data_IF_584228901069
#
_entry.id   IF_584228901069
#
_cell.length_a   1.000
_cell.length_b   1.000
_cell.length_c   1.000
_cell.angle_alpha   90.00
_cell.angle_beta   90.00
_cell.angle_gamma   90.00
#
_symmetry.space_group_name_H-M   'P 1'
#
loop_
_entity.id
_entity.type
_entity.pdbx_description
1 polymer ?
#
# COMPACT_ATOMS: atom_id res chain seq x y z
N UNK A 1 8.64 23.52 -3.94
CA UNK A 1 8.21 22.00 -3.57
C UNK A 1 7.54 21.14 -4.95
N UNK A 2 8.28 20.39 -4.49
CA UNK A 2 7.86 19.05 -5.85
C UNK A 2 7.31 17.89 -5.44
N UNK A 3 6.47 17.28 -6.10
CA UNK A 3 5.95 15.90 -6.32
C UNK A 3 7.47 14.89 -6.50
N UNK A 4 7.48 14.08 -5.20
CA UNK A 4 8.61 13.21 -5.33
C UNK A 4 8.20 11.79 -5.57
N UNK A 5 8.65 11.05 -6.49
CA UNK A 5 8.10 9.64 -6.94
C UNK A 5 9.77 8.63 -6.23
N UNK A 6 9.53 7.64 -5.61
CA UNK A 6 10.05 6.27 -5.16
C UNK A 6 9.80 4.85 -6.36
N UNK A 7 10.93 4.18 -6.76
CA UNK A 7 10.79 3.12 -7.24
C UNK A 7 10.35 1.99 -6.25
N UNK A 8 9.83 1.64 -5.56
CA UNK A 8 9.83 0.50 -4.53
C UNK A 8 9.35 -1.12 -5.10
N UNK A 9 9.98 -2.04 -4.63
CA UNK A 9 9.28 -3.30 -4.35
C UNK A 9 8.22 -3.35 -3.68
N UNK A 10 7.11 -3.80 -3.78
CA UNK A 10 6.45 -4.33 -3.23
C UNK A 10 5.31 -6.01 -2.87
N UNK A 11 5.69 -6.25 -1.68
CA UNK A 11 5.57 -8.04 -2.08
C UNK A 11 4.09 -8.19 -0.91
N UNK A 12 3.34 -8.91 -1.26
CA UNK A 12 2.34 -9.92 -0.63
C UNK A 12 3.30 -10.96 -0.20
N UNK A 13 3.38 -11.11 1.18
CA UNK A 13 4.26 -12.16 1.66
C UNK A 13 3.11 -13.79 2.14
N UNK A 14 1.76 -13.81 2.00
CA UNK A 14 1.17 -14.97 1.74
C UNK A 14 1.27 -15.49 0.77
N UNK A 15 0.83 -14.95 -0.68
CA UNK A 15 1.08 -15.51 -2.09
C UNK A 15 2.62 -15.61 -2.54
N UNK A 16 3.51 -14.44 -1.88
CA UNK A 16 5.09 -14.57 -2.57
C UNK A 16 5.10 -13.73 -3.84
N UNK A 17 4.25 -12.72 -3.74
CA UNK A 17 4.22 -12.28 -5.28
C UNK A 17 4.68 -10.63 -5.28
N UNK A 18 5.55 -10.26 -5.58
CA UNK A 18 6.06 -9.15 -5.70
C UNK A 18 5.87 -8.29 -7.24
N UNK A 19 5.55 -6.84 -6.68
CA UNK A 19 5.76 -5.90 -8.04
C UNK A 19 6.56 -4.89 -7.92
N UNK A 20 6.88 -3.92 -9.10
CA UNK A 20 7.77 -2.94 -8.95
C UNK A 20 6.70 -1.82 -9.24
N UNK A 21 6.68 -0.65 -8.67
CA UNK A 21 6.28 0.05 -8.58
C UNK A 21 6.11 1.51 -8.32
N UNK A 22 5.89 2.16 -8.70
CA UNK A 22 6.61 4.00 -8.74
C UNK A 22 5.47 4.59 -7.60
N UNK A 23 5.82 5.18 -6.59
CA UNK A 23 4.87 5.22 -5.48
C UNK A 23 5.78 7.12 -5.08
N UNK A 24 4.04 7.19 -4.82
CA UNK A 24 4.30 8.89 -4.59
C UNK A 24 5.05 8.84 -3.11
N UNK A 25 5.83 9.59 -2.86
CA UNK A 25 6.41 9.67 -1.46
C UNK A 25 5.35 11.12 -0.98
N UNK A 26 4.67 10.38 -0.06
CA UNK A 26 3.97 11.50 1.20
C UNK A 26 4.19 11.60 2.41
N UNK A 27 4.66 12.32 3.34
CA UNK A 27 4.95 12.65 4.39
C UNK A 27 3.40 12.56 5.28
N UNK A 28 2.92 13.36 4.32
CA UNK A 28 1.34 13.96 5.30
C UNK A 28 0.69 11.96 5.54
N UNK A 29 0.85 11.18 4.99
CA UNK A 29 0.57 10.05 5.07
C UNK A 29 0.10 9.11 6.35
N UNK A 30 -0.33 8.73 7.26
CA UNK A 30 -0.02 7.60 8.38
C UNK A 30 -0.21 6.28 7.76
N UNK A 31 -0.63 5.92 7.05
CA UNK A 31 -0.90 4.51 6.08
C UNK A 31 -0.21 4.21 5.18
N UNK A 32 0.11 3.22 4.86
CA UNK A 32 0.72 2.84 3.53
C UNK A 32 -0.48 1.80 3.00
N UNK A 33 -0.64 3.14 1.45
CA UNK A 33 -1.73 3.47 0.54
C UNK A 33 -1.57 2.59 -0.67
N UNK A 34 -2.28 1.17 -0.95
CA UNK A 34 -2.44 0.59 -2.26
C UNK A 34 -3.41 1.24 -3.02
N UNK A 35 -3.46 1.58 -4.58
CA UNK A 35 -4.31 1.22 -5.26
C UNK A 35 -5.00 -0.01 -6.09
N UNK A 36 -6.35 -0.01 -5.34
CA UNK A 36 -7.42 -1.44 -5.93
C UNK A 36 -6.42 -2.37 -6.69
N UNK A 37 -6.20 -1.88 -7.96
CA UNK A 37 -5.31 -2.86 -8.77
C UNK A 37 -4.11 -3.06 -8.55
N UNK A 38 -3.48 -2.26 -7.95
CA UNK A 38 -1.87 -3.24 -7.30
C UNK A 38 -2.73 -4.47 -5.99
N UNK A 39 -3.15 -3.98 -5.19
CA UNK A 39 -3.90 -5.26 -4.35
C UNK A 39 -4.28 -6.47 -5.38
N UNK A 40 -5.31 -6.69 -6.16
CA UNK A 40 -5.41 -7.45 -6.78
C UNK A 40 -4.48 -7.58 -8.21
N UNK A 41 -3.22 -7.31 -8.47
CA UNK A 41 -2.35 -7.72 -8.79
C UNK A 41 -1.29 -8.46 -7.48
N UNK A 42 -1.40 -8.33 -6.49
CA UNK A 42 -0.47 -8.60 -5.23
C UNK A 42 -1.47 -9.82 -4.68
N UNK A 43 -2.74 -10.49 -5.62
CA UNK A 43 -3.62 -11.25 -4.87
C UNK A 43 -4.20 -11.42 -4.01
N UNK A 44 -4.30 -10.18 -3.25
CA UNK A 44 -5.25 -9.87 -2.23
C UNK A 44 -6.60 -10.25 -2.40
N UNK A 45 -7.29 -10.69 -2.04
CA UNK A 45 -8.92 -10.48 -1.84
C UNK A 45 -9.47 -9.21 -0.79
N UNK A 46 -9.71 -7.69 -1.37
CA UNK A 46 -10.58 -7.14 -0.75
C UNK A 46 -11.62 -7.31 0.16
N UNK A 47 -12.62 -8.01 -0.55
CA UNK A 47 -13.60 -8.29 0.17
C UNK A 47 -13.73 -9.83 1.32
N UNK A 48 -12.27 -10.40 1.59
CA UNK A 48 -12.55 -10.79 2.36
C UNK A 48 -11.86 -10.67 4.04
N UNK A 49 -11.07 -8.68 3.69
CA UNK A 49 -10.43 -8.55 4.99
C UNK A 49 -11.66 -7.22 5.69
N UNK A 50 -11.16 -6.83 6.87
CA UNK A 50 -11.60 -5.69 7.53
C UNK A 50 -11.43 -4.59 6.76
N UNK A 51 -12.47 -3.95 7.09
CA UNK A 51 -12.45 -2.65 6.45
C UNK A 51 -12.46 -1.72 7.86
N UNK A 52 -11.64 -0.36 7.46
CA UNK A 52 -11.34 0.53 8.83
C UNK A 52 -11.92 2.13 7.76
N UNK A 53 -12.25 2.84 8.92
CA UNK A 53 -12.95 4.26 8.39
C UNK A 53 -11.55 5.49 8.24
N UNK A 54 -11.15 5.89 7.32
CA UNK A 54 -10.04 7.09 6.85
C UNK A 54 -10.76 8.02 6.45
N UNK A 55 -9.96 9.11 6.43
CA UNK A 55 -10.17 10.69 6.39
C UNK A 55 -9.10 11.29 4.92
N UNK A 56 -9.51 10.59 4.16
CA UNK A 56 -8.91 11.66 2.99
C UNK A 56 -8.11 12.78 3.28
N UNK A 57 -7.25 13.60 1.96
CA UNK A 57 -7.02 14.98 2.04
C UNK A 57 -8.26 15.64 1.83
N UNK A 58 -9.18 15.10 0.94
CA UNK A 58 -10.56 16.14 0.26
C UNK A 58 -11.87 15.70 1.89
N UNK A 59 -11.31 15.35 2.85
CA UNK A 59 -11.84 15.57 4.33
C UNK A 59 -13.52 14.42 4.14
N UNK A 60 -13.52 13.63 2.96
CA UNK A 60 -14.54 12.65 2.58
C UNK A 60 -14.26 11.60 3.75
N UNK A 61 -15.08 10.72 4.13
CA UNK A 61 -14.89 9.72 5.10
C UNK A 61 -15.39 8.30 4.04
N UNK A 62 -14.26 7.66 3.88
CA UNK A 62 -14.65 6.37 3.45
C UNK A 62 -13.72 5.20 4.37
N UNK A 63 -15.04 3.65 4.13
CA UNK A 63 -14.59 2.85 4.61
C UNK A 63 -13.34 2.08 3.46
N UNK A 64 -12.37 1.50 3.81
CA UNK A 64 -11.49 0.92 2.49
C UNK A 64 -11.05 -0.54 3.51
N UNK A 65 -10.52 -1.63 2.32
CA UNK A 65 -10.15 -2.47 3.20
C UNK A 65 -8.71 -2.60 3.56
N UNK A 66 -8.56 -3.21 4.82
CA UNK A 66 -7.31 -3.04 5.50
C UNK A 66 -6.41 -4.99 5.25
N UNK A 67 -5.62 -4.30 3.90
CA UNK A 67 -4.82 -5.51 3.37
C UNK A 67 -3.56 -6.18 3.55
N UNK A 68 -2.75 -6.85 4.68
CA UNK A 68 -1.65 -7.77 5.00
C UNK A 68 -1.62 -9.08 4.97
N UNK A 69 -0.11 -9.58 5.60
CA UNK A 69 1.24 -8.61 5.75
C UNK A 69 1.57 -8.37 4.52
N UNK A 70 2.24 -7.24 4.30
CA UNK A 70 3.18 -6.74 2.86
C UNK A 70 4.62 -5.80 3.30
N UNK A 71 5.43 -6.53 2.70
CA UNK A 71 6.48 -6.23 2.72
C UNK A 71 7.01 -5.20 1.81
N UNK A 72 7.93 -4.00 2.05
CA UNK A 72 8.12 -3.07 0.93
C UNK A 72 9.82 -2.85 1.03
N UNK A 73 9.99 -2.89 -0.32
CA UNK A 73 11.73 -2.91 -0.36
C UNK A 73 12.34 -1.24 -1.26
N UNK A 74 12.72 -0.57 -0.49
CA UNK A 74 13.56 0.36 -1.04
C UNK A 74 15.22 0.10 -1.11
N UNK A 75 15.42 0.41 -2.27
CA UNK A 75 16.93 0.25 -2.67
C UNK A 75 17.25 -1.16 -1.80
N UNK A 76 18.66 -1.58 -1.01
CA UNK A 76 18.93 -2.61 -0.40
C UNK A 76 18.25 -2.88 0.90
N UNK A 77 17.31 -1.66 1.29
CA UNK A 77 16.22 -2.16 2.27
C UNK A 77 15.08 -2.35 2.71
N UNK A 78 14.39 -2.97 3.63
CA UNK A 78 12.90 -3.20 3.53
C UNK A 78 12.13 -3.11 4.91
N UNK A 79 11.11 -3.23 4.78
CA UNK A 79 10.73 -2.90 6.14
C UNK A 79 9.33 -3.93 5.99
N UNK A 80 8.43 -4.27 7.12
CA UNK A 80 7.33 -5.74 7.27
C UNK A 80 6.15 -4.39 8.02
N UNK A 81 4.70 -4.59 6.89
CA UNK A 81 3.49 -3.81 7.15
C UNK A 81 2.92 -4.90 7.58
N UNK A 82 2.58 -5.00 8.65
CA UNK A 82 1.09 -5.81 9.24
C UNK A 82 0.21 -4.85 9.67
#
# INVERSE_FOLDING_TARGET
MGITYANIGVENLFKKRRLAVKSLVDSGSVLFTLPEHIALQLGFDATEVRTREIIPADGSRKSVPMIGPIRVYFADRYCDLS
#
